data_IF_475759779118
#
_entry.id   IF_475759779118
#
_cell.length_a   1.000
_cell.length_b   1.000
_cell.length_c   1.000
_cell.angle_alpha   90.00
_cell.angle_beta   90.00
_cell.angle_gamma   90.00
#
_symmetry.space_group_name_H-M   'P 1'
#
loop_
_entity.id
_entity.type
_entity.pdbx_description
1 polymer ?
#
# COMPACT_ATOMS: atom_id res chain seq x y z
N UNK A 1 34.58 -23.53 -34.12
CA UNK A 1 33.94 -22.09 -33.92
C UNK A 1 32.99 -22.69 -32.80
N UNK A 2 33.04 -22.57 -31.54
CA UNK A 2 32.45 -22.85 -30.36
C UNK A 2 31.80 -21.44 -29.71
N UNK A 3 30.62 -21.97 -29.06
CA UNK A 3 29.41 -21.02 -29.02
C UNK A 3 29.72 -19.69 -27.90
N UNK A 4 29.50 -18.62 -27.70
CA UNK A 4 29.84 -17.76 -26.67
C UNK A 4 28.42 -18.09 -25.81
N UNK A 5 28.93 -18.40 -24.45
CA UNK A 5 28.02 -18.40 -23.43
C UNK A 5 27.10 -16.97 -22.81
N UNK A 6 26.06 -16.69 -23.52
CA UNK A 6 25.14 -15.46 -23.47
C UNK A 6 24.50 -15.61 -22.13
N UNK A 7 24.69 -15.61 -21.21
CA UNK A 7 24.58 -15.10 -19.37
C UNK A 7 25.04 -15.35 -18.19
N UNK A 8 25.79 -14.13 -18.22
CA UNK A 8 26.34 -13.33 -16.79
C UNK A 8 25.49 -14.08 -15.57
N UNK A 9 25.95 -14.46 -14.84
CA UNK A 9 25.55 -14.78 -13.68
C UNK A 9 25.79 -13.58 -12.62
N UNK A 10 24.82 -12.71 -12.15
CA UNK A 10 24.86 -11.43 -11.17
C UNK A 10 25.24 -12.16 -9.82
N UNK A 11 26.50 -11.33 -9.25
CA UNK A 11 27.43 -11.95 -8.03
C UNK A 11 26.48 -11.34 -6.83
N UNK A 12 25.78 -10.41 -7.05
CA UNK A 12 24.85 -9.42 -6.06
C UNK A 12 23.63 -9.90 -6.29
N UNK A 13 23.28 -11.23 -5.87
CA UNK A 13 22.10 -11.87 -5.28
C UNK A 13 22.08 -11.97 -4.07
N UNK A 14 21.30 -10.80 -3.27
CA UNK A 14 21.40 -11.08 -1.75
C UNK A 14 21.08 -12.92 -1.14
N UNK A 15 21.85 -13.54 -0.96
CA UNK A 15 21.39 -14.73 -1.07
C UNK A 15 20.52 -14.69 0.39
N UNK A 16 19.16 -15.41 -0.23
CA UNK A 16 17.73 -15.04 0.73
C UNK A 16 17.97 -17.01 1.17
N UNK A 17 19.02 -17.72 0.72
CA UNK A 17 18.69 -19.41 1.19
C UNK A 17 20.05 -19.92 1.93
N UNK A 18 21.33 -19.10 2.39
CA UNK A 18 21.70 -19.74 3.06
C UNK A 18 21.59 -19.23 4.47
N UNK A 19 20.97 -20.01 5.05
CA UNK A 19 20.89 -20.28 7.07
C UNK A 19 21.31 -21.79 6.60
N UNK A 20 22.70 -22.08 7.11
CA UNK A 20 22.95 -23.27 7.78
C UNK A 20 22.69 -23.71 9.44
N UNK A 21 21.48 -24.43 9.37
CA UNK A 21 20.62 -24.49 10.59
C UNK A 21 19.34 -25.44 9.97
N UNK A 22 18.89 -26.50 11.16
CA UNK A 22 17.85 -27.19 10.44
C UNK A 22 16.67 -26.23 10.90
N UNK A 23 16.08 -25.61 9.43
CA UNK A 23 15.02 -25.24 8.94
C UNK A 23 13.52 -25.43 10.18
N UNK A 24 13.66 -24.82 11.37
CA UNK A 24 12.62 -25.38 12.05
C UNK A 24 10.97 -24.36 11.37
N UNK A 25 10.61 -24.89 10.21
CA UNK A 25 9.05 -24.56 10.12
C UNK A 25 8.19 -23.57 11.29
N UNK A 26 7.91 -22.57 11.36
CA UNK A 26 7.64 -21.62 12.59
C UNK A 26 6.24 -22.48 12.31
N UNK A 27 5.51 -23.07 13.49
CA UNK A 27 3.96 -23.23 13.70
C UNK A 27 2.97 -21.95 12.91
N UNK A 28 2.23 -22.02 12.12
CA UNK A 28 1.36 -20.67 11.63
C UNK A 28 0.56 -20.24 12.72
N UNK A 29 0.93 -18.86 13.10
CA UNK A 29 0.07 -18.36 14.12
C UNK A 29 -1.08 -18.24 13.74
N UNK A 30 -2.33 -18.50 14.40
CA UNK A 30 -3.53 -18.42 14.09
C UNK A 30 -3.64 -16.39 13.84
N UNK A 31 -4.35 -16.61 12.47
CA UNK A 31 -4.82 -15.47 12.27
C UNK A 31 -5.76 -15.03 13.10
N UNK A 32 -5.19 -13.78 14.33
CA UNK A 32 -6.07 -13.40 14.99
C UNK A 32 -7.50 -12.93 14.62
N UNK A 33 -8.54 -13.68 14.73
CA UNK A 33 -10.37 -12.85 14.16
C UNK A 33 -10.58 -12.13 14.67
N UNK A 34 -10.16 -10.58 15.42
CA UNK A 34 -9.97 -9.83 15.61
C UNK A 34 -10.01 -8.06 15.13
N UNK A 35 -10.28 -7.88 14.18
CA UNK A 35 -10.27 -6.88 13.38
C UNK A 35 -11.61 -6.74 13.31
N UNK A 36 -12.19 -5.70 14.43
CA UNK A 36 -13.70 -4.92 13.99
C UNK A 36 -13.30 -4.46 12.54
N UNK A 37 -14.28 -5.32 11.81
CA UNK A 37 -14.00 -5.11 10.12
C UNK A 37 -14.38 -3.48 10.21
N UNK A 38 -13.43 -2.66 10.11
CA UNK A 38 -13.65 -1.42 10.17
C UNK A 38 -13.72 -1.09 7.87
N UNK A 39 -15.00 -0.49 7.50
CA UNK A 39 -14.46 -0.21 6.09
C UNK A 39 -13.05 0.45 5.67
N UNK A 40 -12.31 0.86 6.66
CA UNK A 40 -11.52 2.37 6.39
C UNK A 40 -10.11 1.71 7.26
N UNK A 41 -8.97 1.85 6.53
CA UNK A 41 -7.97 1.47 7.17
C UNK A 41 -6.86 2.82 6.83
N UNK A 42 -5.99 2.99 7.47
CA UNK A 42 -4.67 3.89 8.03
C UNK A 42 -3.56 3.25 7.31
N UNK A 43 -3.18 3.89 6.11
CA UNK A 43 -2.11 3.18 5.46
C UNK A 43 -0.90 4.80 5.91
N UNK A 44 0.44 4.52 5.75
CA UNK A 44 1.76 5.21 5.44
C UNK A 44 3.15 4.74 4.91
N UNK A 45 3.57 5.58 4.28
CA UNK A 45 4.97 5.29 3.78
C UNK A 45 5.89 6.33 3.53
N UNK A 46 7.01 6.63 4.03
CA UNK A 46 7.79 7.47 4.27
C UNK A 46 6.63 8.95 4.77
N UNK A 47 6.89 9.87 4.35
CA UNK A 47 6.43 11.21 4.68
C UNK A 47 4.39 10.97 4.11
N UNK A 48 4.24 10.38 3.63
CA UNK A 48 3.10 10.09 2.47
C UNK A 48 2.45 9.45 3.57
N UNK A 49 0.83 9.48 3.34
CA UNK A 49 0.00 9.44 4.32
C UNK A 49 -1.47 8.95 3.62
N UNK A 50 -1.99 7.90 3.70
CA UNK A 50 -3.74 8.01 2.97
C UNK A 50 -4.04 6.85 3.74
N UNK A 51 -5.60 7.14 3.61
CA UNK A 51 -6.93 6.13 4.01
C UNK A 51 -7.07 5.42 2.87
N UNK A 52 -7.37 4.10 3.14
CA UNK A 52 -7.57 3.11 2.03
C UNK A 52 -9.32 2.59 2.61
N UNK A 53 -9.99 2.94 1.29
CA UNK A 53 -11.76 2.72 1.65
C UNK A 53 -11.96 1.76 0.98
N UNK A 54 -12.72 0.52 1.64
CA UNK A 54 -13.45 -0.64 0.99
C UNK A 54 -14.70 -0.38 0.50
N UNK A 55 -15.14 0.92 -0.16
CA UNK A 55 -16.25 1.37 -0.30
C UNK A 55 -16.20 1.95 -2.02
N UNK A 56 -17.37 2.17 -2.92
CA UNK A 56 -17.37 2.34 -3.56
C UNK A 56 -16.92 4.27 -3.69
N UNK A 57 -16.23 4.48 -4.77
CA UNK A 57 -15.61 5.96 -4.86
C UNK A 57 -16.84 7.20 -4.92
N UNK A 58 -17.74 7.07 -5.23
CA UNK A 58 -19.35 7.70 -5.40
C UNK A 58 -19.77 7.64 -3.67
N UNK A 59 -19.49 6.87 -3.09
CA UNK A 59 -19.81 7.06 -1.57
C UNK A 59 -18.93 7.71 -0.85
N UNK A 60 -18.02 7.76 -1.04
CA UNK A 60 -16.53 8.24 -0.08
C UNK A 60 -16.04 9.79 -0.84
N UNK A 61 -16.26 10.03 -1.69
CA UNK A 61 -15.98 11.02 -2.84
C UNK A 61 -16.34 12.36 -2.18
N UNK A 62 -17.73 12.49 -1.63
CA UNK A 62 -18.65 13.43 -1.26
C UNK A 62 -18.00 14.00 0.42
N UNK A 63 -17.58 12.54 1.11
CA UNK A 63 -17.55 12.63 2.65
C UNK A 63 -16.49 13.41 2.69
N UNK A 64 -15.15 12.39 1.53
CA UNK A 64 -13.81 13.37 1.45
C UNK A 64 -14.27 15.03 1.50
N UNK A 65 -14.84 15.25 0.70
CA UNK A 65 -15.28 16.69 0.11
C UNK A 65 -15.25 17.41 1.75
N UNK A 66 -16.26 17.22 2.27
CA UNK A 66 -17.45 17.42 3.51
C UNK A 66 -16.69 17.26 4.87
N UNK A 67 -15.24 16.44 4.90
CA UNK A 67 -14.38 15.97 5.92
C UNK A 67 -13.75 17.22 5.97
N UNK A 68 -12.86 17.67 4.50
CA UNK A 68 -11.86 19.02 4.42
C UNK A 68 -12.73 20.71 4.92
N UNK A 69 -14.16 20.25 4.31
CA UNK A 69 -14.86 21.95 4.58
C UNK A 69 -14.80 22.15 6.22
N UNK A 70 -15.27 21.07 6.36
CA UNK A 70 -15.29 20.75 7.86
C UNK A 70 -14.33 21.07 8.70
N UNK A 71 -13.33 20.90 8.34
CA UNK A 71 -12.13 21.37 8.97
C UNK A 71 -11.38 22.36 8.46
N UNK A 72 -12.13 23.33 7.75
CA UNK A 72 -11.72 24.93 7.29
C UNK A 72 -10.95 24.86 6.17
N UNK A 73 -10.98 23.52 5.32
CA UNK A 73 -10.75 23.80 4.12
C UNK A 73 -11.01 24.05 3.17
N UNK A 74 -10.63 24.77 2.38
CA UNK A 74 -11.59 25.05 1.05
C UNK A 74 -10.81 24.22 -0.13
N UNK A 75 -11.71 23.41 -1.20
CA UNK A 75 -11.50 22.99 -2.48
C UNK A 75 -11.14 24.09 -3.42
N UNK A 76 -10.03 24.18 -3.58
CA UNK A 76 -8.92 25.09 -4.68
C UNK A 76 -9.22 24.68 -6.20
N UNK A 77 -9.04 23.16 -6.41
CA UNK A 77 -9.46 22.70 -7.97
C UNK A 77 -9.59 21.40 -7.60
N UNK A 78 -10.61 20.79 -7.97
CA UNK A 78 -11.23 19.11 -8.25
C UNK A 78 -11.11 18.96 -9.93
N UNK A 79 -10.63 17.53 -10.04
CA UNK A 79 -10.83 16.82 -11.24
C UNK A 79 -11.54 15.43 -10.75
N UNK A 80 -13.42 15.69 -11.01
CA UNK A 80 -13.50 14.45 -10.89
C UNK A 80 -13.38 12.99 -11.45
N UNK A 81 -13.16 13.02 -12.76
CA UNK A 81 -12.70 12.17 -13.48
C UNK A 81 -11.33 11.19 -13.21
N UNK A 82 -10.43 11.98 -12.33
CA UNK A 82 -9.74 11.16 -11.43
C UNK A 82 -9.23 10.92 -10.14
N UNK A 83 -10.62 11.69 -9.57
CA UNK A 83 -10.83 11.67 -7.53
C UNK A 83 -9.58 12.32 -7.08
N UNK A 84 -9.33 13.56 -7.94
CA UNK A 84 -8.22 14.23 -7.20
C UNK A 84 -8.92 15.70 -6.67
N UNK A 85 -8.12 16.72 -5.54
CA UNK A 85 -8.40 17.79 -5.35
C UNK A 85 -7.72 18.19 -4.81
N UNK A 86 -7.17 19.36 -5.00
CA UNK A 86 -6.16 20.30 -4.09
C UNK A 86 -7.38 21.15 -3.22
N UNK A 87 -6.62 21.55 -1.78
CA UNK A 87 -6.97 22.11 -1.03
C UNK A 87 -6.34 23.52 -0.27
N UNK A 88 -6.76 24.75 -0.20
CA UNK A 88 -5.59 26.02 0.26
C UNK A 88 -5.94 26.00 1.87
#
# INVERSE_FOLDING_TARGET
>A
KRLDPLLPIPRNVADSTQKDGEYIVPRPQPLGTTSESSDFSLQKSGDAHWILAQRQPAEVWPVAHQYFEDNGFRIAEERPQTGEFSSS
#
